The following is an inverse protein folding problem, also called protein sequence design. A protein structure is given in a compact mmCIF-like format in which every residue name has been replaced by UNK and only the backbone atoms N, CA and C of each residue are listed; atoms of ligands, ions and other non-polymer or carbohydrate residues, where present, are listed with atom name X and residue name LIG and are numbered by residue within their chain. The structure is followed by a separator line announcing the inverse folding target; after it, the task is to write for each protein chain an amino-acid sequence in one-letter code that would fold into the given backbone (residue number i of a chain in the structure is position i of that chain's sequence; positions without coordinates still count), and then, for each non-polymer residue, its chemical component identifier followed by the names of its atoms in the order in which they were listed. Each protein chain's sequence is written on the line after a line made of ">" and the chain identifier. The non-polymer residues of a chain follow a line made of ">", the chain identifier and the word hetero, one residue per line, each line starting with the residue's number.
data_IF_146066194381
#
_entry.id   IF_146066194381
#
_cell.length_a   1.000
_cell.length_b   1.000
_cell.length_c   1.000
_cell.angle_alpha   90.00
_cell.angle_beta   90.00
_cell.angle_gamma   90.00
#
_symmetry.space_group_name_H-M   'P 1'
#
loop_
_entity.id
_entity.type
_entity.pdbx_description
1 polymer ?
#
# COMPACT_ATOMS: atom_id res chain seq x y z
N UNK A 1 20.18 -9.95 -16.09
CA UNK A 1 20.83 -10.18 -16.70
C UNK A 1 21.85 -9.65 -18.37
N UNK A 2 22.12 -9.93 -18.75
CA UNK A 2 22.65 -8.89 -20.07
C UNK A 2 22.78 -9.23 -21.07
N UNK A 3 22.30 -8.79 -22.49
CA UNK A 3 22.68 -9.54 -23.59
C UNK A 3 23.48 -8.75 -24.67
N UNK A 4 24.06 -9.46 -24.93
CA UNK A 4 25.23 -7.94 -26.14
C UNK A 4 25.33 -8.69 -27.86
N UNK A 5 25.03 -8.64 -28.72
CA UNK A 5 24.96 -8.71 -29.90
C UNK A 5 26.35 -8.05 -31.14
N UNK A 6 27.12 -8.63 -31.21
CA UNK A 6 27.83 -8.36 -31.87
C UNK A 6 28.17 -9.47 -33.56
N UNK A 7 28.08 -8.96 -34.47
CA UNK A 7 27.68 -9.42 -35.95
C UNK A 7 26.82 -10.68 -35.97
N UNK A 8 27.57 -11.79 -35.85
CA UNK A 8 26.67 -12.86 -35.83
C UNK A 8 26.72 -13.80 -34.08
N UNK A 9 26.84 -13.02 -33.32
CA UNK A 9 27.22 -13.66 -31.49
C UNK A 9 26.43 -13.00 -30.99
N UNK A 10 25.91 -13.72 -30.08
CA UNK A 10 24.88 -13.20 -28.94
C UNK A 10 25.78 -13.86 -27.91
N UNK A 11 25.38 -12.66 -26.92
CA UNK A 11 26.25 -13.33 -25.66
C UNK A 11 25.88 -12.83 -24.46
N UNK A 12 25.28 -13.70 -23.76
CA UNK A 12 24.44 -13.50 -22.07
C UNK A 12 25.67 -13.61 -21.38
N UNK A 13 25.34 -12.27 -20.00
CA UNK A 13 25.65 -12.71 -18.73
C UNK A 13 25.05 -12.61 -17.82
N UNK A 14 24.93 -13.71 -16.79
CA UNK A 14 23.74 -14.47 -16.06
C UNK A 14 24.40 -14.60 -14.62
N UNK A 15 23.77 -14.70 -13.68
CA UNK A 15 24.36 -15.62 -12.31
C UNK A 15 23.25 -16.37 -11.98
N UNK A 16 23.83 -16.89 -10.57
CA UNK A 16 23.27 -18.13 -10.39
C UNK A 16 22.07 -17.96 -9.94
N UNK A 17 21.14 -16.80 -9.78
CA UNK A 17 19.87 -16.73 -9.68
C UNK A 17 19.15 -16.67 -10.38
N UNK A 18 19.27 -16.29 -11.51
CA UNK A 18 19.11 -16.45 -13.37
C UNK A 18 19.60 -17.21 -14.14
N UNK A 19 19.87 -18.42 -13.43
CA UNK A 19 20.74 -19.78 -14.44
C UNK A 19 19.56 -20.42 -15.27
N UNK A 20 18.19 -20.56 -14.17
CA UNK A 20 16.84 -21.31 -14.70
C UNK A 20 16.68 -20.63 -16.05
N UNK A 21 16.87 -19.44 -16.41
CA UNK A 21 16.45 -18.28 -17.66
C UNK A 21 16.95 -18.88 -19.02
N UNK A 22 18.16 -19.57 -18.86
CA UNK A 22 18.96 -19.97 -19.92
C UNK A 22 17.97 -21.32 -20.35
N UNK A 23 17.55 -22.62 -19.64
CA UNK A 23 16.93 -23.46 -20.24
C UNK A 23 15.91 -23.15 -20.84
N UNK A 24 15.17 -22.13 -20.44
CA UNK A 24 13.84 -21.23 -21.54
C UNK A 24 14.47 -20.46 -22.78
N UNK A 25 15.79 -19.67 -23.19
CA UNK A 25 16.24 -19.57 -24.22
C UNK A 25 16.98 -20.68 -25.02
N UNK A 26 17.26 -21.86 -24.61
CA UNK A 26 17.91 -22.56 -25.29
C UNK A 26 16.79 -23.52 -25.68
N UNK A 27 15.31 -24.04 -24.99
CA UNK A 27 14.50 -24.24 -25.49
C UNK A 27 13.76 -23.47 -26.99
N UNK A 28 13.78 -21.73 -26.57
CA UNK A 28 12.95 -21.19 -27.07
C UNK A 28 14.02 -21.79 -28.91
N UNK A 29 15.06 -21.50 -28.34
CA UNK A 29 16.44 -21.99 -29.93
C UNK A 29 16.04 -22.93 -30.41
N UNK A 30 15.58 -23.90 -29.69
CA UNK A 30 15.14 -25.54 -30.24
C UNK A 30 14.32 -25.58 -30.88
N UNK A 31 13.24 -24.75 -30.52
CA UNK A 31 11.51 -25.10 -30.77
C UNK A 31 10.98 -23.90 -32.08
N UNK A 32 11.92 -22.81 -32.32
CA UNK A 32 12.34 -21.83 -33.53
C UNK A 32 13.07 -21.39 -34.65
N UNK A 33 12.54 -21.50 -35.51
CA UNK A 33 13.87 -20.92 -36.95
C UNK A 33 14.32 -19.91 -36.46
N UNK A 34 14.95 -19.50 -35.54
CA UNK A 34 16.06 -17.94 -35.62
C UNK A 34 16.74 -17.64 -36.94
N UNK A 35 16.04 -16.84 -37.80
CA UNK A 35 17.46 -16.32 -39.09
C UNK A 35 18.23 -15.28 -38.05
N UNK A 36 18.28 -14.57 -37.24
CA UNK A 36 19.24 -13.39 -37.13
C UNK A 36 19.40 -13.40 -35.62
N UNK A 37 21.12 -12.75 -35.15
CA UNK A 37 20.75 -12.44 -33.44
C UNK A 37 20.18 -11.55 -33.08
N UNK A 38 19.79 -10.54 -33.94
CA UNK A 38 18.24 -9.42 -33.39
C UNK A 38 17.17 -10.53 -33.30
N UNK A 39 17.18 -10.91 -34.09
CA UNK A 39 15.74 -11.71 -33.95
C UNK A 39 15.49 -12.50 -32.32
N UNK A 40 16.71 -13.15 -32.36
CA UNK A 40 16.80 -13.78 -30.92
C UNK A 40 17.08 -12.22 -29.81
N UNK A 41 17.35 -11.49 -30.12
CA UNK A 41 17.78 -10.65 -28.79
C UNK A 41 16.42 -9.96 -28.59
N UNK A 42 15.26 -9.70 -29.36
CA UNK A 42 14.57 -9.61 -29.04
C UNK A 42 13.69 -10.71 -28.47
N UNK A 43 13.57 -11.63 -28.97
CA UNK A 43 12.91 -12.67 -28.31
C UNK A 43 13.29 -13.16 -27.47
N UNK A 44 14.21 -12.81 -26.60
CA UNK A 44 14.78 -13.38 -25.45
C UNK A 44 14.56 -11.92 -24.83
N UNK A 45 14.65 -10.94 -24.90
CA UNK A 45 13.86 -9.59 -24.26
C UNK A 45 12.16 -10.06 -23.89
N UNK A 46 11.23 -9.96 -24.81
CA UNK A 46 10.47 -10.75 -24.78
C UNK A 46 10.11 -11.71 -23.31
N UNK A 47 11.03 -13.03 -23.69
CA UNK A 47 10.77 -14.12 -22.86
C UNK A 47 11.09 -13.48 -21.26
N UNK A 48 12.20 -12.29 -21.00
CA UNK A 48 12.10 -11.66 -19.67
C UNK A 48 11.48 -10.92 -19.35
N UNK A 49 10.38 -9.88 -20.06
CA UNK A 49 9.48 -9.38 -20.07
C UNK A 49 8.18 -10.44 -19.49
N UNK A 50 8.12 -11.76 -20.00
CA UNK A 50 7.03 -12.45 -19.54
C UNK A 50 7.30 -13.27 -17.93
N UNK A 51 8.43 -13.47 -17.61
CA UNK A 51 8.96 -13.38 -16.31
C UNK A 51 8.34 -12.92 -15.47
N UNK A 52 7.91 -11.88 -15.63
CA UNK A 52 7.18 -10.50 -14.42
C UNK A 52 6.25 -10.90 -14.09
N UNK A 53 5.00 -11.45 -15.67
CA UNK A 53 3.55 -11.81 -15.18
C UNK A 53 3.34 -12.83 -13.96
N UNK A 54 4.04 -13.67 -13.92
CA UNK A 54 3.30 -14.21 -12.86
C UNK A 54 4.24 -13.83 -11.62
N UNK A 55 4.72 -13.65 -11.27
CA UNK A 55 5.48 -12.42 -9.86
C UNK A 55 4.02 -10.70 -9.93
N UNK A 56 3.39 -10.63 -10.88
CA UNK A 56 2.37 -10.02 -10.51
C UNK A 56 1.10 -10.27 -10.57
N UNK A 57 0.98 -11.60 -11.38
CA UNK A 57 -0.60 -11.91 -10.20
C UNK A 57 -0.52 -12.81 -9.07
N UNK A 58 0.77 -13.48 -8.66
CA UNK A 58 1.29 -13.33 -7.34
C UNK A 58 0.94 -12.37 -6.39
N UNK A 59 1.45 -11.05 -6.80
CA UNK A 59 1.06 -9.66 -6.22
C UNK A 59 -0.49 -9.30 -6.32
N UNK A 60 -1.05 -9.46 -6.95
CA UNK A 60 -2.18 -9.01 -7.21
C UNK A 60 -3.25 -10.51 -6.40
N UNK A 61 -2.91 -11.42 -6.46
CA UNK A 61 -3.31 -12.16 -5.17
C UNK A 61 -3.47 -12.17 -3.49
N UNK A 62 -1.89 -11.64 -3.38
CA UNK A 62 -2.05 -11.16 -2.26
C UNK A 62 -2.17 -10.00 -1.71
N UNK A 63 -2.42 -9.13 -2.42
CA UNK A 63 -3.42 -8.19 -2.50
C UNK A 63 -4.70 -8.44 -1.85
N UNK A 64 -4.92 -9.18 -2.37
CA UNK A 64 -6.48 -9.24 -2.22
C UNK A 64 -7.13 -10.25 -1.12
N UNK A 65 -6.07 -11.17 -0.74
CA UNK A 65 -5.90 -11.85 0.42
C UNK A 65 -5.67 -10.95 1.46
N UNK A 66 -4.64 -10.04 1.45
CA UNK A 66 -4.43 -9.09 2.50
C UNK A 66 -5.85 -7.75 3.03
N UNK A 67 -6.14 -7.80 1.46
CA UNK A 67 -7.50 -6.46 1.80
C UNK A 67 -8.82 -7.35 2.50
N UNK A 68 -8.51 -8.49 2.15
CA UNK A 68 -10.08 -9.21 3.02
C UNK A 68 -9.28 -9.49 4.22
N UNK A 69 -8.20 -9.69 5.25
CA UNK A 69 -8.05 -9.82 6.31
C UNK A 69 -7.76 -8.62 6.46
N UNK A 70 -7.40 -7.64 6.56
CA UNK A 70 -7.26 -6.35 6.79
C UNK A 70 -8.77 -5.45 6.57
N UNK A 71 -9.93 -5.66 6.33
CA UNK A 71 -11.23 -5.66 6.25
C UNK A 71 -11.58 -6.39 7.23
N UNK A 72 -11.32 -7.25 7.64
CA UNK A 72 -12.27 -7.97 8.81
C UNK A 72 -11.54 -7.38 10.60
N UNK A 73 -10.01 -7.26 10.63
CA UNK A 73 -9.39 -6.69 11.61
C UNK A 73 -8.25 -5.80 10.74
N UNK A 74 -8.37 -4.65 11.57
CA UNK A 74 -6.84 -4.23 11.01
C UNK A 74 -5.74 -4.23 12.52
N UNK A 75 -4.73 -5.10 12.15
CA UNK A 75 -3.63 -4.85 13.07
C UNK A 75 -2.16 -4.70 12.57
N UNK A 76 -1.37 -4.19 13.58
CA UNK A 76 -0.10 -3.53 13.26
C UNK A 76 0.77 -4.92 12.12
N UNK A 77 0.76 -5.84 12.43
CA UNK A 77 1.59 -7.08 11.69
C UNK A 77 0.66 -6.92 9.77
N UNK A 78 -0.56 -6.96 9.95
CA UNK A 78 -0.84 -6.95 8.61
C UNK A 78 -0.93 -5.66 7.84
N UNK A 79 -0.14 -4.42 9.04
CA UNK A 79 -0.08 -3.11 8.17
C UNK A 79 1.77 -3.24 7.64
N UNK A 80 2.33 -3.83 8.47
CA UNK A 80 3.65 -4.04 7.89
C UNK A 80 3.76 -5.20 6.93
N UNK A 81 2.59 -6.17 6.95
CA UNK A 81 2.72 -7.14 5.55
C UNK A 81 2.00 -6.16 4.08
N UNK A 82 1.07 -5.25 4.33
CA UNK A 82 0.87 -3.83 3.59
C UNK A 82 2.04 -3.08 2.92
N UNK A 83 2.94 -2.59 3.97
CA UNK A 83 3.88 -2.16 3.60
C UNK A 83 4.98 -2.55 2.87
N UNK A 84 5.05 -3.66 3.27
CA UNK A 84 6.11 -4.99 2.58
C UNK A 84 5.91 -5.05 0.63
N UNK A 85 4.90 -5.52 0.96
CA UNK A 85 3.61 -5.50 -0.72
C UNK A 85 3.74 -4.40 -1.02
N UNK A 86 3.44 -2.94 -0.34
CA UNK A 86 3.76 -1.67 -1.60
C UNK A 86 4.83 -1.43 -2.06
N UNK A 87 6.23 -1.95 -0.67
CA UNK A 87 7.34 -1.49 -1.17
C UNK A 87 7.80 -2.89 -2.61
N UNK A 88 7.44 -3.66 -2.58
CA UNK A 88 7.55 -5.15 -3.47
C UNK A 88 6.99 -4.49 -4.89
N UNK A 89 5.73 -3.74 -4.59
CA UNK A 89 5.27 -3.31 -5.89
C UNK A 89 6.22 -2.15 -6.83
N UNK A 90 6.46 -1.49 -5.72
CA UNK A 90 7.24 -0.34 -5.79
C UNK A 90 8.55 -0.46 -7.12
N UNK A 91 9.37 -1.74 -6.09
CA UNK A 91 10.31 -2.46 -6.81
C UNK A 91 9.97 -3.14 -7.90
N UNK A 92 8.96 -3.42 -8.96
CA UNK A 92 8.21 -4.16 -9.84
C UNK A 92 7.53 -3.16 -10.66
N UNK A 93 7.24 -1.70 -10.38
CA UNK A 93 6.98 -0.84 -11.21
C UNK A 93 7.74 -0.29 -11.87
N UNK A 94 9.29 -0.20 -10.87
CA UNK A 94 10.13 0.55 -11.47
C UNK A 94 10.74 -0.23 -12.42
N UNK A 95 11.27 -1.68 -12.02
CA UNK A 95 11.64 -2.27 -13.00
C UNK A 95 11.23 -2.64 -14.46
N UNK A 96 9.62 -2.77 -14.48
CA UNK A 96 8.87 -2.75 -15.62
C UNK A 96 8.82 -2.06 -16.48
N UNK A 97 8.99 -0.51 -15.80
CA UNK A 97 8.92 0.79 -16.55
C UNK A 97 10.23 0.68 -16.83
N UNK A 98 11.21 0.65 -16.44
CA UNK A 98 12.77 0.55 -16.96
C UNK A 98 13.12 -0.29 -17.90
N UNK A 99 12.30 -1.62 -18.26
CA UNK A 99 12.46 -2.45 -19.06
C UNK A 99 11.62 -1.70 -20.53
N UNK A 100 10.49 -0.93 -20.26
CA UNK A 100 9.61 -0.65 -21.21
C UNK A 100 10.38 0.38 -21.95
N UNK A 101 10.86 1.63 -21.59
CA UNK A 101 11.67 2.38 -21.56
C UNK A 101 13.06 2.50 -22.71
N UNK A 102 13.28 0.96 -22.17
CA UNK A 102 15.07 0.29 -22.89
C UNK A 102 14.37 0.10 -23.91
N UNK A 103 13.25 -0.59 -24.02
CA UNK A 103 12.64 -1.10 -25.59
C UNK A 103 12.37 0.23 -26.30
N UNK A 104 11.97 1.25 -25.78
CA UNK A 104 11.39 2.43 -26.53
C UNK A 104 12.82 3.06 -27.08
N UNK A 105 13.65 2.93 -26.49
CA UNK A 105 14.73 3.68 -27.18
C UNK A 105 15.77 2.98 -27.72
N UNK A 106 15.86 1.39 -27.72
CA UNK A 106 16.07 0.71 -28.76
C UNK A 106 15.51 0.56 -30.11
N UNK A 107 13.98 0.45 -30.24
CA UNK A 107 13.12 1.01 -31.20
C UNK A 107 13.79 2.20 -31.97
N UNK A 108 13.99 3.41 -31.20
CA UNK A 108 14.08 4.55 -31.43
C UNK A 108 16.26 4.47 -32.41
N UNK A 109 16.24 3.65 -32.09
CA UNK A 109 18.06 3.65 -32.24
C UNK A 109 18.13 3.47 -33.67
N UNK A 110 19.42 4.22 -34.45
CA UNK A 110 19.23 3.90 -35.99
C UNK A 110 19.71 2.72 -36.54
N UNK A 111 20.56 1.99 -36.03
CA UNK A 111 20.34 0.97 -36.31
C UNK A 111 19.88 0.00 -36.36
N UNK A 112 18.86 -0.06 -34.96
CA UNK A 112 17.67 -1.09 -35.22
C UNK A 112 16.85 -0.88 -35.96
N UNK A 113 16.63 0.66 -36.36
CA UNK A 113 15.60 1.21 -37.48
C UNK A 113 16.06 0.25 -39.06
N UNK A 114 17.20 0.10 -38.94
CA UNK A 114 17.52 -0.82 -40.03
C UNK A 114 17.30 -1.84 -39.89
N UNK A 115 16.76 -2.91 -39.51
CA UNK A 115 16.88 -4.09 -39.54
C UNK A 115 15.67 -4.48 -40.42
N UNK A 116 15.73 -5.85 -40.70
CA UNK A 116 14.58 -6.70 -41.52
C UNK A 116 12.84 -6.33 -40.80
N UNK A 117 12.20 -6.46 -41.48
CA UNK A 117 10.83 -6.22 -40.83
C UNK A 117 10.65 -7.13 -39.59
N UNK A 118 11.26 -8.88 -39.92
CA UNK A 118 10.85 -9.81 -39.24
C UNK A 118 11.28 -9.55 -37.81
N UNK A 119 12.89 -8.80 -37.93
CA UNK A 119 13.31 -8.50 -36.52
C UNK A 119 12.48 -6.72 -35.71
N UNK A 120 12.09 -6.19 -36.57
CA UNK A 120 11.39 -5.29 -36.25
C UNK A 120 9.83 -5.53 -35.62
N UNK A 121 9.28 -6.48 -36.67
CA UNK A 121 7.96 -6.86 -35.87
C UNK A 121 8.25 -7.46 -34.26
N UNK A 122 9.06 -8.18 -34.18
CA UNK A 122 9.78 -9.39 -32.55
C UNK A 122 9.78 -8.01 -31.66
N UNK A 123 10.44 -6.86 -32.54
CA UNK A 123 10.85 -5.95 -31.29
C UNK A 123 9.12 -4.73 -30.98
N UNK A 124 8.52 -4.54 -31.60
CA UNK A 124 6.95 -3.82 -32.21
C UNK A 124 6.62 -4.61 -30.98
N UNK A 125 6.37 -6.41 -31.13
CA UNK A 125 5.46 -7.15 -29.89
C UNK A 125 6.36 -6.97 -28.74
N UNK A 126 7.82 -7.01 -28.28
CA UNK A 126 7.80 -7.12 -27.12
C UNK A 126 8.22 -5.97 -26.46
N UNK A 127 7.68 -4.66 -27.19
CA UNK A 127 7.78 -3.30 -26.74
C UNK A 127 5.95 -3.42 -26.24
N UNK A 128 5.27 -3.73 -26.88
CA UNK A 128 4.21 -3.92 -26.21
C UNK A 128 3.45 -4.70 -25.22
N UNK A 129 4.40 -5.67 -25.30
CA UNK A 129 3.90 -6.19 -24.27
C UNK A 129 4.57 -5.81 -22.87
N UNK A 130 6.06 -5.00 -23.07
CA UNK A 130 6.44 -4.56 -22.08
C UNK A 130 5.75 -2.94 -21.14
N UNK A 131 5.35 -2.68 -22.55
CA UNK A 131 3.88 -1.39 -21.93
C UNK A 131 3.19 -2.02 -21.25
N UNK A 132 2.48 -2.76 -21.56
CA UNK A 132 1.46 -3.78 -20.74
C UNK A 132 1.59 -3.81 -19.31
N UNK A 133 3.17 -4.69 -19.07
CA UNK A 133 3.28 -4.90 -18.28
C UNK A 133 3.97 -3.97 -17.00
N UNK A 134 4.16 -2.90 -17.82
CA UNK A 134 4.69 -1.23 -17.12
C UNK A 134 3.24 -1.33 -16.82
N UNK A 135 2.04 -0.74 -17.21
CA UNK A 135 0.79 -0.55 -17.35
C UNK A 135 -0.20 -0.58 -15.92
N UNK A 136 0.42 -2.30 -16.76
CA UNK A 136 -0.45 -3.19 -15.00
C UNK A 136 0.35 -2.81 -13.55
N UNK A 137 1.72 -2.82 -13.54
CA UNK A 137 1.96 -3.18 -12.41
C UNK A 137 2.25 -1.35 -11.65
N UNK A 138 2.15 -0.36 -12.80
CA UNK A 138 1.59 1.03 -12.10
C UNK A 138 0.73 0.64 -11.28
N UNK A 139 -0.42 0.22 -11.79
CA UNK A 139 -2.34 0.56 -11.30
C UNK A 139 -1.97 -0.46 -10.18
N UNK A 140 -1.12 -1.61 -10.20
CA UNK A 140 -1.35 -2.04 -8.83
C UNK A 140 -0.56 -1.66 -7.83
N UNK A 141 0.81 -0.68 -8.09
CA UNK A 141 0.92 0.08 -7.30
C UNK A 141 -0.08 1.39 -6.83
N UNK A 142 -0.23 1.71 -7.59
CA UNK A 142 -1.60 2.85 -7.61
C UNK A 142 -3.01 2.70 -6.27
N UNK A 143 -3.13 1.49 -6.48
CA UNK A 143 -4.07 0.28 -5.93
C UNK A 143 -3.53 0.04 -4.16
N UNK A 144 -2.21 -0.24 -4.58
CA UNK A 144 -1.86 -0.49 -3.00
C UNK A 144 -1.68 0.77 -2.07
N UNK A 145 -0.82 1.66 -2.89
CA UNK A 145 -0.90 3.41 -2.00
C UNK A 145 -2.36 3.58 -1.30
N UNK A 146 -4.19 3.63 -2.65
CA UNK A 146 -4.64 3.75 -2.45
C UNK A 146 -5.37 2.97 -1.11
N UNK A 147 -4.88 1.52 -0.73
CA UNK A 147 -5.35 0.74 0.15
C UNK A 147 -4.39 1.22 1.77
N UNK A 148 -2.99 1.44 1.46
CA UNK A 148 -2.48 2.46 2.47
C UNK A 148 -2.90 3.31 3.15
N UNK A 149 -3.27 4.29 2.51
CA UNK A 149 -3.92 5.73 2.73
C UNK A 149 -5.16 5.24 3.35
N UNK A 150 -6.31 4.61 2.89
CA UNK A 150 -7.40 4.23 3.69
C UNK A 150 -7.61 3.42 4.93
N UNK A 151 -6.58 3.17 5.03
CA UNK A 151 -6.17 1.99 5.79
C UNK A 151 -5.90 3.37 6.99
N UNK A 152 -4.67 3.93 7.09
CA UNK A 152 -4.36 4.98 7.48
C UNK A 152 -5.45 5.88 8.22
N UNK A 153 -6.59 6.02 6.97
CA UNK A 153 -7.68 7.30 7.66
C UNK A 153 -8.40 6.36 8.50
N UNK A 154 -8.59 4.84 8.82
CA UNK A 154 -9.56 4.31 9.41
C UNK A 154 -8.57 4.02 10.83
N UNK A 155 -7.04 4.20 10.91
CA UNK A 155 -6.35 4.04 12.29
C UNK A 155 -6.78 5.43 12.98
N UNK A 156 -6.38 6.67 12.34
CA UNK A 156 -6.77 7.75 12.73
C UNK A 156 -7.64 8.18 12.95
N UNK A 157 -8.82 7.51 12.35
CA UNK A 157 -10.30 7.12 13.41
C UNK A 157 -10.63 6.96 14.54
N UNK A 158 -10.31 5.42 14.32
CA UNK A 158 -10.09 4.86 15.72
C UNK A 158 -9.11 5.46 16.52
N UNK A 159 -8.01 6.27 16.55
CA UNK A 159 -7.52 7.00 17.74
C UNK A 159 -8.20 8.17 17.82
N UNK A 160 -9.06 8.62 16.61
CA UNK A 160 -9.97 10.36 17.27
C UNK A 160 -11.37 9.53 18.25
N UNK A 161 -11.83 8.71 17.72
CA UNK A 161 -12.72 7.84 19.04
C UNK A 161 -12.26 7.20 20.17
N UNK A 162 -11.13 6.86 20.40
CA UNK A 162 -10.52 6.42 21.39
C UNK A 162 -10.30 7.95 22.64
N UNK A 163 -9.57 9.15 21.97
CA UNK A 163 -9.72 9.94 22.50
C UNK A 163 -10.24 10.87 22.76
N UNK A 164 -11.78 10.61 22.22
CA UNK A 164 -13.21 11.63 22.23
C UNK A 164 -13.26 10.59 23.50
N UNK A 165 -13.48 9.39 23.99
CA UNK A 165 -13.61 8.83 25.09
C UNK A 165 -12.49 8.94 26.53
N UNK A 166 -11.70 8.93 25.98
CA UNK A 166 -10.83 9.56 27.42
C UNK A 166 -11.01 10.79 27.71
N UNK A 167 -11.41 11.84 26.30
CA UNK A 167 -11.27 13.38 26.92
C UNK A 167 -13.13 13.31 27.86
N UNK A 168 -14.01 12.33 27.38
CA UNK A 168 -15.48 12.20 28.42
C UNK A 168 -14.90 12.17 30.32
N UNK A 169 -14.17 11.08 29.61
CA UNK A 169 -13.39 10.54 31.26
C UNK A 169 -12.86 11.42 31.95
N UNK A 170 -11.94 12.49 31.23
CA UNK A 170 -11.28 13.15 32.26
C UNK A 170 -12.22 14.20 32.45
N UNK A 171 -13.07 15.05 31.62
CA UNK A 171 -14.12 15.73 32.21
C UNK A 171 -14.98 15.52 33.35
N UNK A 172 -15.38 14.41 33.18
CA UNK A 172 -16.23 13.89 33.98
C UNK A 172 -15.12 14.07 35.94
N UNK A 173 -14.24 13.09 35.42
CA UNK A 173 -13.47 13.20 36.78
C UNK A 173 -12.66 14.82 37.14
N UNK A 174 -13.08 15.79 36.44
CA UNK A 174 -12.80 17.02 36.80
C UNK A 174 -13.88 17.81 37.51
N UNK A 175 -14.73 17.85 36.54
CA UNK A 175 -15.90 18.21 37.44
C UNK A 175 -16.31 17.28 38.78
N UNK A 176 -15.92 16.16 38.87
CA UNK A 176 -16.36 15.53 40.43
C UNK A 176 -15.63 16.33 41.52
N UNK A 177 -14.40 16.57 40.91
CA UNK A 177 -13.16 16.85 41.95
C UNK A 177 -13.32 18.34 41.80
N UNK A 178 -13.93 19.18 41.43
CA UNK A 178 -14.45 20.35 41.70
C UNK A 178 -15.61 20.74 42.81
N UNK A 179 -16.65 19.83 42.37
CA UNK A 179 -17.80 19.67 43.68
C UNK A 179 -16.94 19.27 44.74
N UNK A 180 -16.21 17.78 45.00
CA UNK A 180 -15.96 17.48 46.08
C UNK A 180 -14.50 18.64 46.77
N UNK A 181 -13.93 19.02 46.00
CA UNK A 181 -13.06 20.15 46.14
C UNK A 181 -14.08 21.30 46.92
N UNK A 182 -14.91 21.73 46.10
CA UNK A 182 -15.05 23.14 46.95
C UNK A 182 -16.19 22.92 48.17
N UNK A 183 -17.06 21.84 48.36
CA UNK A 183 -17.49 21.18 49.79
C UNK A 183 -16.61 20.93 50.55
N UNK A 184 -15.54 20.61 50.57
CA UNK A 184 -14.15 19.79 51.08
C UNK A 184 -13.21 21.16 51.59
N UNK A 185 -13.72 22.46 51.16
CA UNK A 185 -13.15 23.69 51.80
C UNK A 185 -13.77 24.18 52.93
N UNK A 186 -13.05 24.12 53.98
CA UNK A 186 -12.93 24.97 54.79
C UNK A 186 -13.66 26.43 54.93
N UNK A 187 -14.74 26.63 54.04
CA UNK A 187 -15.42 27.94 54.15
C UNK A 187 -16.83 27.85 54.10
N UNK A 188 -17.76 28.94 54.60
CA UNK A 188 -18.75 28.76 54.78
C UNK A 188 -19.37 28.41 53.55
N UNK A 189 -20.28 27.26 53.32
CA UNK A 189 -20.88 26.69 52.36
C UNK A 189 -22.60 27.15 52.29
N UNK A 190 -23.17 27.00 51.48
CA UNK A 190 -24.74 26.66 51.34
C UNK A 190 -25.21 25.34 51.98
N UNK A 191 -25.91 25.50 52.82
CA UNK A 191 -26.54 24.46 53.22
C UNK A 191 -25.55 23.86 54.83
N UNK A 192 -24.72 24.42 54.97
CA UNK A 192 -23.80 23.59 56.45
C UNK A 192 -24.27 23.29 57.29
N UNK A 193 -25.66 23.99 58.15
CA UNK A 193 -26.13 23.71 59.15
C UNK A 193 -27.07 22.36 58.64
N UNK A 194 -27.46 21.87 57.92
CA UNK A 194 -28.48 20.75 57.58
C UNK A 194 -28.41 19.85 57.55
N UNK A 195 -28.80 18.48 57.98
CA UNK A 195 -28.58 17.49 58.35
C UNK A 195 -28.20 16.38 57.01
N UNK A 196 -29.16 16.88 56.12
CA UNK A 196 -29.21 15.94 55.11
C UNK A 196 -28.65 17.09 53.50
N UNK A 197 -27.95 18.10 53.80
CA UNK A 197 -27.11 18.95 53.13
C UNK A 197 -26.41 17.90 51.70
N UNK A 198 -25.68 16.63 52.68
CA UNK A 198 -24.79 15.78 51.59
C UNK A 198 -25.69 15.03 50.65
N UNK A 199 -27.22 15.16 50.63
CA UNK A 199 -27.96 14.06 49.73
C UNK A 199 -28.02 15.45 48.90
N UNK A 200 -28.41 16.29 48.81
CA UNK A 200 -28.97 17.42 48.00
C UNK A 200 -27.70 17.26 47.43
N UNK A 201 -26.52 17.80 47.77
CA UNK A 201 -25.42 18.24 47.38
C UNK A 201 -24.91 16.56 46.11
N UNK A 202 -25.19 15.59 46.57
CA UNK A 202 -24.82 14.65 45.38
C UNK A 202 -25.64 13.81 44.70
N UNK A 203 -27.01 14.43 45.12
CA UNK A 203 -27.91 14.52 43.40
C UNK A 203 -27.78 15.63 42.96
N UNK A 204 -27.39 16.64 43.12
CA UNK A 204 -27.28 17.91 42.20
C UNK A 204 -26.21 18.24 41.64
N UNK A 205 -24.89 17.39 41.69
CA UNK A 205 -24.18 16.73 41.12
C UNK A 205 -24.25 15.84 40.11
N UNK A 206 -24.91 14.67 40.39
CA UNK A 206 -25.48 13.79 39.44
C UNK A 206 -26.20 14.39 38.45
N UNK A 207 -27.11 15.23 38.67
CA UNK A 207 -27.90 16.03 38.03
C UNK A 207 -26.83 16.99 36.81
N UNK A 208 -25.58 17.61 37.44
CA UNK A 208 -25.01 18.06 36.54
C UNK A 208 -24.05 17.89 35.95
N UNK A 209 -23.31 16.65 36.35
CA UNK A 209 -22.82 15.17 35.58
C UNK A 209 -23.67 14.92 34.39
N UNK A 210 -24.76 14.49 34.73
CA UNK A 210 -25.95 14.32 33.22
C UNK A 210 -26.40 14.76 32.13
N UNK A 211 -26.08 16.32 33.05
CA UNK A 211 -26.14 17.55 31.88
C UNK A 211 -25.05 17.37 30.74
N UNK A 212 -23.89 17.75 31.69
CA UNK A 212 -22.63 18.05 30.89
C UNK A 212 -22.15 16.80 30.20
N UNK A 213 -22.52 15.50 30.63
CA UNK A 213 -22.29 14.04 29.45
C UNK A 213 -23.16 14.06 28.52
N UNK A 214 -24.51 14.35 28.38
CA UNK A 214 -25.15 14.52 27.33
C UNK A 214 -25.19 16.06 26.29
N UNK A 215 -25.26 16.71 26.92
CA UNK A 215 -24.01 18.11 26.31
C UNK A 215 -22.74 17.87 25.04
N UNK A 216 -22.07 16.84 25.86
CA UNK A 216 -20.33 16.67 25.38
C UNK A 216 -20.73 15.70 24.08
N UNK A 217 -21.80 14.32 24.33
CA UNK A 217 -22.31 13.73 23.91
C UNK A 217 -22.97 14.14 22.30
N UNK A 218 -23.86 15.29 22.64
CA UNK A 218 -24.36 15.83 21.47
C UNK A 218 -23.03 16.70 20.62
N UNK A 219 -22.38 17.38 21.52
CA UNK A 219 -21.51 18.26 21.19
C UNK A 219 -20.59 17.45 19.53
N UNK A 220 -19.87 16.04 20.47
CA UNK A 220 -18.89 15.63 19.47
C UNK A 220 -20.09 14.77 18.56
N UNK A 221 -21.27 14.08 18.91
CA UNK A 221 -21.74 13.51 17.65
C UNK A 221 -22.26 14.34 16.60
N UNK A 222 -22.26 15.76 16.57
CA UNK A 222 -21.98 16.81 15.59
C UNK A 222 -21.05 16.95 14.36
N UNK A 223 -19.95 16.62 15.31
CA UNK A 223 -18.23 16.42 14.69
C UNK A 223 -18.57 15.13 13.74
N UNK A 224 -19.32 14.05 13.53
CA UNK A 224 -19.18 12.92 12.66
C UNK A 224 -19.79 13.37 11.72
#
# INVERSE_FOLDING_TARGET
>A
MAFIVQKNQFITIFNARNAYFLEKLEKYLMDHSVKSCFQFLFAALTLTSKEYFPILDQLKSDREILNSKLRKRTTKQLLFELSDLETGSVYLQTAANQNALLLEQLRKHPRIQKLGSIELEELDDALIEAEQLSAMTQLDSQLLQQLSGAYNNILNNNLNDNLTILTIISILLAVLSVITGFFGMNVQTPWQNEPLAWIRIVIMSLVLLFIITTLLNWIMSRRD
#
